data_IF_271395585642
#
_entry.id   IF_271395585642
#
_cell.length_a   1.000
_cell.length_b   1.000
_cell.length_c   1.000
_cell.angle_alpha   90.00
_cell.angle_beta   90.00
_cell.angle_gamma   90.00
#
_symmetry.space_group_name_H-M   'P 1'
#
loop_
_entity.id
_entity.type
_entity.pdbx_description
1 polymer ?
#
# COMPACT_ATOMS: atom_id res chain seq x y z
N UNK A 1 -19.45 0.95 -6.37
CA UNK A 1 -18.50 1.64 -7.26
C UNK A 1 -17.33 1.21 -6.37
N UNK A 2 -16.29 0.85 -7.83
CA UNK A 2 -15.13 0.10 -6.72
C UNK A 2 -13.96 1.27 -6.55
N UNK A 3 -12.77 0.94 -5.55
CA UNK A 3 -11.78 1.64 -5.42
C UNK A 3 -11.35 1.98 -6.45
N UNK A 4 -11.14 1.22 -7.91
CA UNK A 4 -10.71 1.34 -9.46
C UNK A 4 -11.22 2.35 -10.23
N UNK A 5 -12.54 2.74 -9.70
CA UNK A 5 -13.21 4.12 -10.71
C UNK A 5 -13.94 2.61 -11.74
N UNK A 6 -14.25 1.57 -11.73
CA UNK A 6 -14.58 0.50 -12.60
C UNK A 6 -16.43 0.60 -11.96
N UNK A 7 -17.19 0.94 -13.24
CA UNK A 7 -18.73 0.69 -12.96
C UNK A 7 -18.98 -0.62 -12.93
N UNK A 8 -19.86 -0.96 -12.52
CA UNK A 8 -20.56 -2.49 -12.26
C UNK A 8 -20.56 -3.04 -13.70
N UNK A 9 -20.73 -2.48 -14.66
CA UNK A 9 -20.67 -3.50 -16.15
C UNK A 9 -18.96 -3.40 -16.27
N UNK A 10 -18.43 -3.22 -15.56
CA UNK A 10 -16.58 -3.38 -15.78
C UNK A 10 -16.31 -2.28 -16.57
N UNK A 11 -16.62 -1.21 -17.13
CA UNK A 11 -16.23 0.25 -17.74
C UNK A 11 -15.28 0.39 -16.41
N UNK A 12 -14.07 1.13 -17.39
CA UNK A 12 -13.78 2.43 -16.62
C UNK A 12 -14.48 3.80 -16.96
N UNK A 13 -14.82 4.58 -15.79
CA UNK A 13 -15.50 6.32 -15.81
C UNK A 13 -14.81 6.89 -16.89
N UNK A 14 -15.64 7.28 -17.76
CA UNK A 14 -14.52 8.50 -18.63
C UNK A 14 -14.75 9.80 -17.76
N UNK A 15 -13.13 10.23 -17.93
CA UNK A 15 -12.55 10.92 -16.98
C UNK A 15 -11.97 11.09 -15.61
N UNK A 16 -12.16 9.33 -15.52
CA UNK A 16 -11.61 8.68 -14.45
C UNK A 16 -9.81 9.24 -14.18
N UNK A 17 -9.72 10.13 -13.05
CA UNK A 17 -7.90 10.37 -13.23
C UNK A 17 -7.61 10.39 -11.32
N UNK A 18 -7.44 9.25 -11.03
CA UNK A 18 -7.25 9.60 -10.10
C UNK A 18 -5.64 9.70 -9.45
N UNK A 19 -5.33 9.80 -8.30
CA UNK A 19 -3.85 10.30 -8.11
C UNK A 19 -3.22 9.30 -7.38
N UNK A 20 -4.01 8.27 -6.81
CA UNK A 20 -3.67 7.45 -5.67
C UNK A 20 -4.26 6.16 -6.09
N UNK A 21 -4.87 5.64 -7.21
CA UNK A 21 -5.78 4.69 -7.17
C UNK A 21 -4.81 3.56 -6.71
N UNK A 22 -3.93 3.13 -7.43
CA UNK A 22 -3.11 1.92 -7.17
C UNK A 22 -2.77 1.55 -5.46
N UNK A 23 -2.75 2.60 -5.19
CA UNK A 23 -1.88 2.53 -3.69
C UNK A 23 -3.32 2.28 -3.19
N UNK A 24 -4.60 3.07 -2.94
CA UNK A 24 -5.87 2.36 -2.14
C UNK A 24 -6.30 1.40 -2.13
N UNK A 25 -6.47 1.03 -3.89
CA UNK A 25 -6.21 -0.17 -4.00
C UNK A 25 -5.96 -1.65 -3.36
N UNK A 26 -4.13 -1.32 -3.52
CA UNK A 26 -3.16 -1.76 -2.13
C UNK A 26 -3.47 -2.13 -1.01
N UNK A 27 -3.94 -0.82 0.09
CA UNK A 27 -4.47 -0.55 1.05
C UNK A 27 -5.85 -1.37 1.43
N UNK A 28 -6.41 -1.40 0.57
CA UNK A 28 -8.07 -1.76 0.70
C UNK A 28 -7.78 -3.78 0.44
N UNK A 29 -7.00 -4.25 -0.68
CA UNK A 29 -6.45 -5.39 -0.76
C UNK A 29 -5.99 -5.96 0.51
N UNK A 30 -4.87 -5.37 0.89
CA UNK A 30 -3.96 -5.65 2.55
C UNK A 30 -4.94 -5.68 3.55
N UNK A 31 -5.62 -4.81 3.78
CA UNK A 31 -6.89 -5.05 4.58
C UNK A 31 -7.71 -6.29 4.99
N UNK A 32 -8.16 -6.52 3.46
CA UNK A 32 -8.96 -8.26 3.29
C UNK A 32 -7.87 -9.30 3.36
N UNK A 33 -6.67 -9.16 2.94
CA UNK A 33 -5.49 -10.13 2.91
C UNK A 33 -5.02 -10.14 3.87
N UNK A 34 -4.69 -9.95 5.00
CA UNK A 34 -4.05 -9.53 6.83
C UNK A 34 -5.33 -9.69 7.65
N UNK A 35 -6.41 -8.89 7.65
CA UNK A 35 -7.01 -8.65 8.63
C UNK A 35 -7.08 -8.18 9.72
N UNK A 36 -6.09 -7.30 9.57
CA UNK A 36 -5.58 -5.91 10.35
C UNK A 36 -6.82 -5.06 10.46
N UNK A 37 -6.74 -4.22 12.24
CA UNK A 37 -7.57 -3.19 11.80
C UNK A 37 -7.00 -1.94 11.16
N UNK A 38 -7.75 -1.27 10.37
CA UNK A 38 -7.01 -0.52 9.73
C UNK A 38 -5.75 0.80 10.40
N UNK A 39 -6.24 1.00 11.09
CA UNK A 39 -4.87 1.65 11.68
C UNK A 39 -3.60 0.85 11.83
N UNK A 40 -3.70 -0.03 12.34
CA UNK A 40 -2.39 -1.21 11.78
C UNK A 40 -1.90 -1.21 10.54
N UNK A 41 -2.97 -1.56 9.58
CA UNK A 41 -2.37 -1.53 8.63
C UNK A 41 -1.67 -0.12 7.85
N UNK A 42 -2.40 0.50 7.97
CA UNK A 42 -1.77 2.09 7.69
C UNK A 42 -0.45 2.57 8.36
N UNK A 43 0.33 1.71 9.58
CA UNK A 43 1.21 1.87 9.86
C UNK A 43 2.04 0.88 9.76
N UNK A 44 1.81 0.06 8.95
CA UNK A 44 2.78 -0.94 8.33
C UNK A 44 3.72 -0.10 7.09
N UNK A 45 5.05 -0.22 7.41
CA UNK A 45 5.79 -0.16 6.29
C UNK A 45 6.49 -0.57 5.20
N UNK A 46 6.66 -0.54 3.96
CA UNK A 46 7.00 -1.27 2.82
C UNK A 46 8.15 -2.50 3.06
N UNK A 47 9.43 -1.46 3.93
CA UNK A 47 10.25 -2.32 4.12
C UNK A 47 10.12 -3.81 5.10
N UNK A 48 8.94 -3.73 5.81
CA UNK A 48 8.19 -4.79 6.27
C UNK A 48 7.78 -5.47 5.79
N UNK A 49 7.46 -5.24 4.89
CA UNK A 49 6.44 -6.50 3.58
C UNK A 49 7.19 -7.23 2.88
N UNK A 50 8.27 -8.00 3.08
CA UNK A 50 9.28 -8.75 2.53
C UNK A 50 8.61 -9.79 1.84
N UNK A 51 8.96 -10.20 0.56
CA UNK A 51 8.23 -11.24 -0.20
C UNK A 51 8.87 -12.33 0.29
N UNK A 52 8.38 -13.66 0.78
CA UNK A 52 9.35 -14.67 1.17
C UNK A 52 9.97 -15.41 -0.23
N UNK A 53 10.93 -16.11 -0.08
CA UNK A 53 11.43 -16.88 -0.98
C UNK A 53 10.95 -17.90 -0.46
N UNK A 54 10.18 -18.60 -1.42
CA UNK A 54 9.14 -20.09 -1.67
C UNK A 54 7.80 -19.69 -1.66
N UNK A 55 7.25 -21.23 -2.27
CA UNK A 55 5.51 -21.05 -3.15
C UNK A 55 4.87 -20.82 -2.52
N UNK A 56 4.79 -20.35 -0.83
CA UNK A 56 3.96 -20.03 -0.43
C UNK A 56 3.12 -18.96 -0.29
N UNK A 57 1.33 -19.57 -0.25
CA UNK A 57 0.54 -18.37 -0.49
C UNK A 57 0.16 -17.41 0.70
N UNK A 58 0.43 -17.73 1.38
CA UNK A 58 0.63 -17.04 3.40
C UNK A 58 2.11 -16.60 3.86
N UNK A 59 2.18 -15.59 4.88
CA UNK A 59 3.42 -15.20 4.47
C UNK A 59 3.64 -14.67 6.33
N UNK A 60 3.54 -15.10 6.89
CA UNK A 60 3.86 -14.95 8.73
C UNK A 60 5.01 -13.66 8.83
N UNK A 61 4.36 -12.14 8.94
CA UNK A 61 4.63 -11.24 9.22
C UNK A 61 4.77 -10.97 10.67
N UNK A 62 5.23 -9.50 11.30
CA UNK A 62 5.07 -8.82 12.78
C UNK A 62 5.01 -7.35 12.65
N UNK A 63 3.76 -7.09 13.55
CA UNK A 63 3.30 -6.00 13.70
C UNK A 63 4.14 -5.48 15.35
N UNK A 64 4.90 -4.45 14.76
CA UNK A 64 5.26 -3.31 15.93
C UNK A 64 4.49 -3.16 16.78
N UNK A 65 4.97 -3.30 18.40
CA UNK A 65 4.26 -2.60 19.49
C UNK A 65 3.63 -1.84 19.54
N UNK A 66 4.49 -0.49 18.89
CA UNK A 66 3.74 0.73 19.15
C UNK A 66 3.00 1.04 17.82
N UNK A 67 2.62 0.44 17.23
CA UNK A 67 1.54 0.10 15.88
C UNK A 67 0.18 -0.45 16.09
N UNK A 68 0.41 -1.72 17.59
CA UNK A 68 -0.49 -1.87 17.65
C UNK A 68 -1.78 -1.51 19.17
N UNK A 69 -2.74 -2.00 18.79
CA UNK A 69 -3.62 -1.19 19.63
C UNK A 69 -3.29 -1.72 21.22
N UNK A 70 -3.56 -0.70 21.88
CA UNK A 70 -2.64 -1.31 23.32
C UNK A 70 -1.01 -1.64 23.31
N UNK A 71 -0.36 -1.10 22.63
CA UNK A 71 1.07 -1.39 22.62
C UNK A 71 1.63 -3.31 22.61
N UNK A 72 1.04 -3.77 22.05
CA UNK A 72 1.00 -5.18 21.98
C UNK A 72 0.85 -5.94 20.97
N UNK A 73 2.51 -5.49 19.91
CA UNK A 73 2.68 -6.72 18.87
C UNK A 73 2.38 -7.46 19.12
N UNK A 74 2.01 -8.68 17.69
CA UNK A 74 1.47 -9.51 17.17
C UNK A 74 1.87 -9.87 15.99
N UNK A 75 1.66 -11.58 15.89
CA UNK A 75 2.09 -11.76 14.43
C UNK A 75 1.08 -11.82 13.36
N UNK A 76 1.06 -11.73 12.86
CA UNK A 76 0.05 -11.50 11.36
C UNK A 76 0.03 -12.49 10.03
N UNK A 77 -0.99 -13.09 9.89
CA UNK A 77 -0.41 -13.65 8.33
C UNK A 77 -0.77 -12.77 7.19
N UNK A 78 -0.13 -12.80 5.84
CA UNK A 78 -0.52 -11.76 4.79
C UNK A 78 -0.29 -12.95 3.38
N UNK A 79 -1.67 -12.32 2.83
CA UNK A 79 -1.78 -13.18 1.41
C UNK A 79 -0.61 -12.73 0.54
N UNK A 80 0.01 -13.81 0.12
CA UNK A 80 1.29 -13.08 -0.96
C UNK A 80 0.67 -11.96 -1.87
N UNK A 81 -0.66 -12.61 -2.75
CA UNK A 81 -1.44 -11.01 -3.72
C UNK A 81 -1.06 -10.08 -3.11
N UNK A 82 -1.30 -9.82 -1.69
CA UNK A 82 -1.42 -8.42 -0.89
C UNK A 82 -0.09 -7.86 -0.65
N UNK A 83 0.86 -8.88 -0.87
CA UNK A 83 2.36 -8.48 -1.21
C UNK A 83 2.53 -7.62 -2.66
N UNK A 84 2.55 -8.75 -3.78
CA UNK A 84 2.13 -8.44 -4.76
C UNK A 84 1.32 -6.86 -5.50
N UNK A 85 0.25 -7.21 -4.79
CA UNK A 85 -0.19 -5.68 -4.39
C UNK A 85 0.30 -4.34 -4.49
N UNK A 86 0.81 -4.46 -3.46
CA UNK A 86 2.08 -3.42 -2.87
C UNK A 86 3.33 -3.33 -3.54
N UNK A 87 3.69 -4.36 -3.95
CA UNK A 87 4.96 -4.44 -5.05
C UNK A 87 4.47 -3.59 -6.45
N UNK A 88 3.76 -4.22 -6.50
CA UNK A 88 2.87 -3.33 -8.32
C UNK A 88 2.99 -1.54 -7.73
N UNK A 89 2.04 -1.05 -6.86
CA UNK A 89 2.07 -0.03 -6.10
C UNK A 89 3.42 0.88 -6.59
N UNK A 90 4.59 0.39 -5.54
CA UNK A 90 5.51 0.53 -5.14
C UNK A 90 6.22 0.74 -6.72
N UNK A 91 6.45 -0.15 -7.48
CA UNK A 91 7.01 -0.47 -8.81
C UNK A 91 6.56 0.76 -9.64
N UNK A 92 5.55 0.71 -9.46
CA UNK A 92 4.28 1.52 -10.96
C UNK A 92 4.40 3.04 -10.30
N UNK A 93 2.89 3.49 -9.86
CA UNK A 93 2.57 4.86 -9.69
C UNK A 93 3.51 5.95 -8.45
N UNK A 94 4.01 4.54 -7.56
CA UNK A 94 4.67 5.67 -6.53
C UNK A 94 6.17 5.77 -7.11
N UNK A 95 7.05 4.96 -8.18
CA UNK A 95 8.19 5.41 -8.67
C UNK A 95 8.13 6.29 -9.69
N UNK A 96 6.97 6.52 -10.63
CA UNK A 96 6.31 7.04 -11.44
C UNK A 96 6.34 8.89 -10.67
N UNK A 97 5.84 8.83 -9.68
CA UNK A 97 5.51 10.13 -8.74
C UNK A 97 7.04 10.78 -8.24
N UNK A 98 7.45 9.40 -7.85
CA UNK A 98 9.23 9.97 -7.03
C UNK A 98 9.94 10.60 -8.24
N UNK A 99 9.98 10.12 -9.50
CA UNK A 99 11.06 10.48 -10.23
C UNK A 99 10.51 11.97 -10.90
N UNK A 100 9.11 11.92 -11.12
CA UNK A 100 8.21 13.79 -11.48
C UNK A 100 8.89 14.23 -10.29
N UNK A 101 8.35 14.24 -8.95
CA UNK A 101 9.23 15.27 -8.01
C UNK A 101 10.49 15.24 -7.58
N UNK A 102 11.38 14.05 -8.18
CA UNK A 102 12.71 14.49 -8.34
C UNK A 102 13.20 15.34 -9.53
N UNK A 103 12.51 15.07 -10.70
CA UNK A 103 12.98 15.93 -11.74
C UNK A 103 11.90 17.48 -11.66
N UNK A 104 11.63 17.87 -11.04
CA UNK A 104 11.05 18.96 -10.52
C UNK A 104 11.41 19.91 -9.22
N UNK A 105 12.71 18.97 -8.99
CA UNK A 105 13.66 19.71 -7.53
C UNK A 105 12.63 19.33 -6.21
N UNK A 106 11.69 18.98 -6.30
CA UNK A 106 10.79 19.16 -5.15
C UNK A 106 11.44 18.63 -3.62
N UNK A 107 12.40 18.00 -3.72
CA UNK A 107 13.13 17.13 -2.36
C UNK A 107 14.21 18.22 -2.32
N UNK A 108 14.88 18.71 -3.36
CA UNK A 108 15.62 20.00 -2.74
C UNK A 108 15.11 21.32 -2.36
N UNK A 109 14.31 21.22 -2.52
CA UNK A 109 13.61 22.69 -1.84
C UNK A 109 13.04 22.10 -0.64
N UNK A 110 13.27 21.58 0.30
CA UNK A 110 12.01 21.35 1.68
C UNK A 110 10.79 22.61 1.66
N UNK A 111 10.03 22.45 2.08
CA UNK A 111 9.17 23.45 2.53
C UNK A 111 9.70 24.41 3.12
N UNK A 112 10.02 25.62 2.84
CA UNK A 112 10.00 26.42 3.94
C UNK A 112 9.51 26.91 4.51
N UNK A 113 9.25 26.27 5.85
CA UNK A 113 8.06 26.08 6.90
C UNK A 113 8.24 27.43 7.08
N UNK A 114 7.00 28.12 7.18
CA UNK A 114 5.81 29.26 7.90
C UNK A 114 6.35 29.20 9.41
#
# INVERSE_FOLDING_TARGET
MGILGIAPDGKERTRWRPRSQTRDAAFVDGLYGTGLRIQEWASVLVNELRQPSGDNNYVTLQLADACAKGGRGHPYWAKRDVLNSVGNYVETDRAASIRHAQALGTYEQPCASP
#
